data_IF_151057001633
#
_entry.id   IF_151057001633
#
_cell.length_a   1.000
_cell.length_b   1.000
_cell.length_c   1.000
_cell.angle_alpha   90.00
_cell.angle_beta   90.00
_cell.angle_gamma   90.00
#
_symmetry.space_group_name_H-M   'P 1'
#
loop_
_entity.id
_entity.type
_entity.pdbx_description
1 polymer ?
#
# COMPACT_ATOMS: atom_id res chain seq x y z
N UNK A 1 -24.59 20.49 0.58
CA UNK A 1 -24.08 19.41 -0.72
C UNK A 1 -23.93 18.27 -0.20
N UNK A 2 -24.92 17.26 -0.53
CA UNK A 2 -24.26 16.25 0.09
C UNK A 2 -23.13 15.32 -0.82
N UNK A 3 -21.79 14.60 -0.30
CA UNK A 3 -21.10 13.80 -0.45
C UNK A 3 -21.63 12.35 -0.59
N UNK A 4 -22.23 12.00 -1.64
CA UNK A 4 -23.25 11.00 -1.47
C UNK A 4 -21.97 9.42 -0.74
N UNK A 5 -20.38 9.99 -1.27
CA UNK A 5 -19.21 8.48 -1.46
C UNK A 5 -18.64 8.77 0.30
N UNK A 6 -19.10 10.08 0.71
CA UNK A 6 -18.10 9.73 2.25
C UNK A 6 -19.75 9.80 3.52
N UNK A 7 -21.24 10.21 3.02
CA UNK A 7 -21.98 10.13 4.09
C UNK A 7 -21.69 11.62 4.77
N UNK A 8 -20.98 12.78 4.40
CA UNK A 8 -20.76 14.11 4.78
C UNK A 8 -21.69 14.99 4.54
N UNK A 9 -22.26 15.86 5.41
CA UNK A 9 -23.25 16.90 4.86
C UNK A 9 -23.11 17.91 5.71
N UNK A 10 -22.41 18.93 4.72
CA UNK A 10 -21.68 20.03 4.93
C UNK A 10 -22.46 21.04 4.67
N UNK A 11 -22.26 22.01 5.81
CA UNK A 11 -23.50 23.23 5.43
C UNK A 11 -22.76 24.09 4.48
N UNK A 12 -21.40 24.18 4.35
CA UNK A 12 -20.45 24.98 3.31
C UNK A 12 -19.16 23.85 3.49
N UNK A 13 -18.83 23.76 2.10
CA UNK A 13 -17.62 23.00 1.54
C UNK A 13 -16.34 23.37 2.60
N UNK A 14 -15.63 22.83 2.59
CA UNK A 14 -14.10 23.11 3.66
C UNK A 14 -13.42 24.11 2.66
N UNK A 15 -12.42 25.13 2.67
CA UNK A 15 -11.71 26.17 1.89
C UNK A 15 -10.72 25.05 1.89
N UNK A 16 -9.39 25.22 0.61
CA UNK A 16 -8.37 24.83 0.79
C UNK A 16 -7.84 25.05 2.00
N UNK A 17 -7.48 26.00 2.65
CA UNK A 17 -6.88 26.42 3.94
C UNK A 17 -7.17 25.30 4.98
N UNK A 18 -8.29 25.21 5.34
CA UNK A 18 -9.10 23.78 6.15
C UNK A 18 -8.55 23.02 5.69
N UNK A 19 -8.34 22.27 4.43
CA UNK A 19 -7.64 21.08 4.01
C UNK A 19 -6.35 20.94 4.22
N UNK A 20 -5.51 22.19 4.05
CA UNK A 20 -4.06 22.36 4.42
C UNK A 20 -4.01 22.43 5.96
N UNK A 21 -4.74 23.00 6.77
CA UNK A 21 -4.91 22.65 8.19
C UNK A 21 -4.61 21.40 8.31
N UNK A 22 -5.60 20.50 8.05
CA UNK A 22 -5.91 19.26 7.99
C UNK A 22 -4.48 18.30 7.97
N UNK A 23 -4.53 18.32 6.52
CA UNK A 23 -3.22 17.32 6.79
C UNK A 23 -1.64 18.02 7.39
N UNK A 24 -1.61 18.96 7.66
CA UNK A 24 -0.44 19.54 8.27
C UNK A 24 -0.89 18.74 9.65
N UNK A 25 -1.63 18.67 10.57
CA UNK A 25 -2.27 18.18 11.52
C UNK A 25 -2.48 17.28 11.87
N UNK A 26 -2.42 15.83 10.59
CA UNK A 26 -3.30 14.60 10.52
C UNK A 26 -2.22 13.73 11.08
N UNK A 27 -2.05 12.91 12.02
CA UNK A 27 -1.43 11.60 12.10
C UNK A 27 -1.39 10.69 11.01
N UNK A 28 -0.87 10.75 10.23
CA UNK A 28 -0.59 10.12 9.03
C UNK A 28 -0.76 8.71 8.86
N UNK A 29 -0.35 8.21 10.00
CA UNK A 29 -0.07 6.89 10.10
C UNK A 29 -1.44 6.15 10.88
N UNK A 30 -2.10 6.71 11.37
CA UNK A 30 -3.76 6.65 12.33
C UNK A 30 -4.73 6.51 11.52
N UNK A 31 -4.56 7.96 10.47
CA UNK A 31 -5.36 8.19 9.66
C UNK A 31 -5.45 6.79 8.56
N UNK A 32 -3.76 6.34 8.15
CA UNK A 32 -3.96 5.48 7.19
C UNK A 32 -4.50 3.71 7.87
N UNK A 33 -4.32 3.60 8.84
CA UNK A 33 -4.70 2.35 9.22
C UNK A 33 -6.54 2.49 9.77
N UNK A 34 -6.97 3.34 10.12
CA UNK A 34 -8.75 4.31 9.92
C UNK A 34 -9.08 3.90 8.73
N UNK A 35 -8.83 4.75 7.67
CA UNK A 35 -8.77 4.60 6.39
C UNK A 35 -8.77 3.25 6.05
N UNK A 36 -7.79 2.20 5.94
CA UNK A 36 -7.38 0.72 5.46
C UNK A 36 -8.63 0.14 6.08
N UNK A 37 -8.93 0.22 7.13
CA UNK A 37 -10.66 -0.37 8.12
C UNK A 37 -11.52 -0.16 7.28
N UNK A 38 -11.57 1.01 6.78
CA UNK A 38 -13.22 1.49 6.41
C UNK A 38 -13.06 1.00 4.90
N UNK A 39 -11.91 0.78 4.76
CA UNK A 39 -12.27 0.11 3.00
C UNK A 39 -12.16 -0.98 2.77
N UNK A 40 -11.68 -1.84 4.04
CA UNK A 40 -11.68 -3.17 4.44
C UNK A 40 -13.43 -3.25 4.60
N UNK A 41 -14.23 -2.35 5.02
CA UNK A 41 -15.58 -2.24 5.89
C UNK A 41 -16.77 -1.98 4.66
N UNK A 42 -16.01 -1.92 3.69
CA UNK A 42 -17.14 -1.59 2.53
C UNK A 42 -17.09 -2.66 1.44
N UNK A 43 -16.10 -3.86 1.70
CA UNK A 43 -16.38 -4.97 1.03
C UNK A 43 -17.74 -5.46 0.99
N UNK A 44 -18.19 -5.95 0.25
CA UNK A 44 -19.86 -6.67 0.25
C UNK A 44 -19.22 -7.86 1.07
N UNK A 45 -19.72 -8.68 2.01
CA UNK A 45 -19.52 -9.95 2.65
C UNK A 45 -18.66 -11.38 1.44
N UNK A 46 -17.92 -11.06 1.46
CA UNK A 46 -17.56 -12.93 1.34
C UNK A 46 -16.11 -12.29 0.99
N UNK A 47 -15.25 -13.32 1.53
CA UNK A 47 -13.93 -12.88 0.93
C UNK A 47 -13.07 -13.87 -0.24
N UNK A 48 -14.00 -14.05 -0.90
CA UNK A 48 -13.81 -14.35 -2.51
C UNK A 48 -13.17 -12.96 -2.92
N UNK A 49 -12.37 -13.54 -3.49
CA UNK A 49 -11.15 -11.94 -4.00
C UNK A 49 -9.79 -11.91 -3.02
N UNK A 50 -9.81 -12.37 -2.07
CA UNK A 50 -8.55 -12.53 -0.93
C UNK A 50 -7.37 -13.27 -1.69
N UNK A 51 -8.08 -14.36 -2.20
CA UNK A 51 -7.08 -15.43 -2.81
C UNK A 51 -6.00 -15.12 -4.05
N UNK A 52 -6.13 -13.75 -4.20
CA UNK A 52 -4.89 -13.47 -5.27
C UNK A 52 -4.81 -11.70 -5.02
N UNK A 53 -3.33 -11.96 -4.68
CA UNK A 53 -3.04 -10.45 -4.59
C UNK A 53 -1.96 -9.62 -5.49
N UNK A 54 -2.21 -8.29 -5.76
CA UNK A 54 -1.29 -7.79 -6.47
C UNK A 54 -0.06 -7.12 -6.07
N UNK A 55 0.53 -7.26 -6.17
CA UNK A 55 2.11 -6.40 -5.28
C UNK A 55 2.82 -5.25 -6.69
N UNK A 56 2.83 -4.14 -6.39
CA UNK A 56 3.63 -3.06 -7.19
C UNK A 56 4.21 -1.74 -6.40
N UNK A 57 5.13 -1.41 -7.03
CA UNK A 57 5.75 0.07 -6.23
C UNK A 57 6.26 0.79 -7.33
N UNK A 58 5.76 1.91 -6.34
CA UNK A 58 5.70 3.10 -7.24
C UNK A 58 6.77 4.58 -6.45
N UNK A 59 7.45 5.21 -7.23
CA UNK A 59 7.79 6.42 -7.01
C UNK A 59 6.69 7.48 -6.96
N UNK A 60 7.00 8.32 -5.02
CA UNK A 60 6.63 9.11 -5.50
C UNK A 60 7.11 10.54 -5.46
N UNK A 61 6.08 11.34 -7.29
CA UNK A 61 6.78 12.04 -8.11
C UNK A 61 7.04 13.55 -6.74
N UNK A 62 8.01 14.38 -6.76
CA UNK A 62 8.49 15.29 -5.66
C UNK A 62 8.77 14.85 -5.01
N UNK A 63 9.26 14.05 -4.37
CA UNK A 63 10.10 13.53 -3.32
C UNK A 63 11.64 13.56 -3.38
N UNK A 64 12.73 13.67 -4.68
CA UNK A 64 13.02 13.28 -4.32
C UNK A 64 14.12 14.52 -4.47
N UNK A 65 15.31 14.41 -3.40
CA UNK A 65 16.27 14.92 -3.05
C UNK A 65 17.63 14.63 -3.48
N UNK A 66 18.49 15.76 -3.58
CA UNK A 66 19.83 15.90 -3.98
C UNK A 66 20.39 15.34 -1.99
N UNK A 67 21.67 14.55 -2.24
CA UNK A 67 21.82 13.77 -1.61
C UNK A 67 23.82 14.45 -1.62
N UNK A 68 24.35 14.99 -0.63
CA UNK A 68 26.27 15.52 0.24
C UNK A 68 26.71 14.81 -1.41
N UNK A 69 26.50 13.60 -1.64
CA UNK A 69 27.29 12.71 -3.04
C UNK A 69 27.27 13.06 -4.26
N UNK A 70 25.93 14.21 -4.19
CA UNK A 70 25.71 14.14 -5.87
C UNK A 70 24.54 13.39 -6.35
N UNK A 71 24.06 12.23 -5.55
CA UNK A 71 22.84 10.97 -5.97
C UNK A 71 21.55 11.80 -5.91
N UNK A 72 20.50 11.19 -6.27
CA UNK A 72 19.34 11.32 -5.38
C UNK A 72 18.56 10.35 -4.51
N UNK A 73 18.42 10.52 -3.53
CA UNK A 73 17.30 9.96 -2.88
C UNK A 73 15.38 10.32 -3.37
N UNK A 74 14.66 9.41 -2.66
CA UNK A 74 13.43 9.50 -3.47
C UNK A 74 12.51 8.41 -2.07
N UNK A 75 11.74 9.18 -1.92
CA UNK A 75 10.57 7.98 -1.61
C UNK A 75 10.14 7.46 -2.45
N UNK A 76 9.77 6.18 -2.24
CA UNK A 76 8.89 5.06 -2.61
C UNK A 76 7.87 4.39 -1.90
N UNK A 77 6.97 3.93 -2.59
CA UNK A 77 5.85 2.92 -2.08
C UNK A 77 5.71 1.68 -2.33
N UNK A 78 5.54 0.60 -1.71
CA UNK A 78 5.16 -0.13 -2.09
C UNK A 78 3.70 -0.64 -1.77
N UNK A 79 2.73 -1.42 -2.58
CA UNK A 79 1.40 -1.87 -2.23
C UNK A 79 0.70 -3.30 -2.37
N UNK A 80 0.18 -3.55 -1.24
CA UNK A 80 -0.60 -4.60 -1.72
C UNK A 80 -1.94 -4.56 -2.13
N UNK A 81 -2.74 -5.30 -3.31
CA UNK A 81 -3.93 -4.80 -3.61
C UNK A 81 -4.72 -6.12 -3.79
N UNK A 82 -5.75 -5.76 -3.66
CA UNK A 82 -7.17 -7.24 -3.37
C UNK A 82 -7.83 -6.79 -4.77
N UNK A 83 -7.01 -7.39 -5.96
CA UNK A 83 -7.49 -6.93 -7.36
C UNK A 83 -9.18 -7.42 -7.32
N UNK A 84 -9.75 -8.88 -6.88
CA UNK A 84 -11.04 -8.73 -6.79
C UNK A 84 -11.90 -7.55 -6.03
N UNK A 85 -11.19 -6.87 -5.12
CA UNK A 85 -11.87 -5.88 -4.22
C UNK A 85 -11.77 -4.68 -4.38
N UNK A 86 -11.01 -4.25 -5.59
CA UNK A 86 -10.99 -3.16 -5.54
C UNK A 86 -10.06 -2.15 -4.66
N UNK A 87 -9.06 -2.93 -3.73
CA UNK A 87 -9.01 -1.83 -2.21
C UNK A 87 -7.09 -2.35 -2.15
N UNK A 88 -6.62 -0.97 -2.09
CA UNK A 88 -4.75 -1.54 -1.21
C UNK A 88 -5.19 -2.13 -0.14
N UNK A 89 -4.67 -3.23 0.32
CA UNK A 89 -5.20 -4.24 1.76
C UNK A 89 -4.41 -3.57 2.45
N UNK A 90 -2.63 -3.09 2.35
CA UNK A 90 -1.58 -2.71 2.66
C UNK A 90 -0.39 -1.65 1.94
N UNK A 91 0.12 -1.14 2.41
CA UNK A 91 0.99 -0.02 1.51
C UNK A 91 2.28 0.23 2.72
N UNK A 92 3.37 0.25 2.16
CA UNK A 92 4.04 1.28 3.14
C UNK A 92 5.13 1.82 2.07
N UNK A 93 5.68 3.19 2.48
CA UNK A 93 6.70 4.08 1.96
C UNK A 93 8.31 3.72 2.53
N UNK A 94 8.97 3.82 1.67
CA UNK A 94 10.37 3.62 2.04
C UNK A 94 11.08 4.90 1.26
N UNK A 95 12.29 5.11 2.48
CA UNK A 95 13.09 6.13 1.78
C UNK A 95 14.62 5.03 0.82
N UNK A 96 14.76 5.43 -0.58
CA UNK A 96 15.70 4.47 -1.52
C UNK A 96 17.02 4.74 -1.21
N UNK A 97 17.43 5.17 0.06
CA UNK A 97 18.50 5.62 -0.16
C UNK A 97 18.95 4.71 1.76
N UNK A 98 18.18 4.37 2.27
CA UNK A 98 17.65 3.27 3.61
C UNK A 98 17.39 1.92 3.34
N UNK A 99 16.26 1.52 2.33
CA UNK A 99 16.20 0.35 1.69
C UNK A 99 16.05 0.25 0.55
N UNK A 100 15.13 -0.46 0.22
CA UNK A 100 14.64 -1.04 -0.96
C UNK A 100 13.21 -1.80 -1.36
N UNK A 101 12.67 -1.85 -2.49
CA UNK A 101 11.56 -2.44 -2.82
C UNK A 101 11.15 -3.68 -2.13
N UNK A 102 12.34 -4.28 -2.65
CA UNK A 102 12.49 -6.10 -1.92
C UNK A 102 12.28 -5.89 -0.60
N UNK A 103 12.88 -5.11 0.26
CA UNK A 103 12.91 -5.35 1.30
C UNK A 103 11.49 -5.08 2.01
N UNK A 104 10.87 -3.47 1.68
CA UNK A 104 9.73 -3.17 2.26
C UNK A 104 8.65 -4.36 1.83
N UNK A 105 8.37 -4.30 0.73
CA UNK A 105 7.57 -5.57 0.04
C UNK A 105 7.17 -7.16 1.20
N UNK A 106 9.05 -7.39 1.50
CA UNK A 106 9.24 -8.34 1.88
C UNK A 106 8.30 -8.53 3.25
N UNK A 107 9.04 -7.44 4.53
CA UNK A 107 8.13 -6.87 5.55
C UNK A 107 6.42 -6.97 5.58
N UNK A 108 5.96 -5.88 4.14
CA UNK A 108 4.66 -5.89 4.29
C UNK A 108 3.62 -6.77 4.22
N UNK A 109 4.64 -8.50 3.32
CA UNK A 109 3.69 -9.80 2.97
C UNK A 109 4.06 -9.97 4.50
N UNK A 110 5.19 -9.89 5.24
CA UNK A 110 5.23 -11.10 6.30
C UNK A 110 3.72 -10.61 7.69
N UNK A 111 3.36 -9.36 7.26
CA UNK A 111 2.10 -8.66 8.42
C UNK A 111 1.01 -9.47 8.01
N UNK A 112 0.69 -9.81 6.85
CA UNK A 112 -0.69 -10.43 6.60
C UNK A 112 -0.77 -11.92 6.50
N UNK A 113 -1.65 -12.28 6.66
CA UNK A 113 -2.28 -13.64 6.40
C UNK A 113 -2.01 -14.40 5.69
N UNK A 114 -1.79 -14.70 4.91
CA UNK A 114 -1.29 -15.61 3.38
C UNK A 114 -1.64 -16.91 2.72
N UNK A 115 -1.60 -17.21 3.51
CA UNK A 115 -2.06 -19.00 3.60
C UNK A 115 -3.31 -19.41 2.48
N UNK A 116 -2.13 -19.53 1.67
CA UNK A 116 -3.41 -20.51 0.20
C UNK A 116 -3.89 -19.29 -0.80
N UNK A 117 -2.91 -17.85 -0.70
CA UNK A 117 -2.97 -16.80 -1.39
C UNK A 117 -2.11 -16.83 -2.86
N UNK A 118 -2.74 -16.57 -3.77
CA UNK A 118 -1.54 -16.41 -5.02
C UNK A 118 -1.32 -14.68 -4.89
N UNK A 119 0.25 -14.46 -4.55
CA UNK A 119 1.09 -13.01 -4.66
C UNK A 119 1.81 -13.13 -6.58
N UNK A 120 1.03 -11.88 -6.84
CA UNK A 120 1.84 -11.92 -8.30
C UNK A 120 2.33 -9.69 -7.83
N UNK A 121 3.86 -10.02 -8.47
CA UNK A 121 4.22 -9.17 -8.21
C UNK A 121 5.61 -9.16 -9.74
N UNK A 122 6.13 -7.52 -9.32
CA UNK A 122 7.07 -7.40 -10.75
C UNK A 122 7.90 -8.47 -10.74
N UNK A 123 8.82 -8.45 -11.92
CA UNK A 123 9.99 -9.86 -12.07
C UNK A 123 11.10 -9.21 -11.45
N UNK A 124 11.03 -7.51 -10.95
CA UNK A 124 12.50 -7.39 -9.80
C UNK A 124 12.20 -8.52 -8.57
N UNK A 125 10.90 -9.05 -8.24
CA UNK A 125 11.14 -9.59 -6.93
C UNK A 125 11.81 -11.14 -7.24
N UNK A 126 12.15 -11.55 -8.20
CA UNK A 126 12.27 -13.07 -8.49
C UNK A 126 14.09 -13.13 -8.14
N UNK A 127 13.85 -13.00 -7.06
CA UNK A 127 15.06 -13.46 -6.29
C UNK A 127 15.55 -14.06 -5.01
N UNK A 128 16.61 -14.78 -5.31
CA UNK A 128 16.59 -16.23 -3.65
C UNK A 128 16.31 -15.11 -2.47
N UNK A 129 17.00 -14.29 -2.13
CA UNK A 129 16.86 -13.62 -0.81
C UNK A 129 15.77 -12.93 -0.92
N UNK A 130 14.76 -12.71 -1.44
CA UNK A 130 13.25 -12.19 -1.86
C UNK A 130 12.12 -13.98 -0.81
N UNK A 131 12.57 -15.11 -1.49
CA UNK A 131 11.78 -16.34 -1.06
C UNK A 131 12.33 -17.06 -0.23
N UNK A 132 13.48 -16.63 0.52
CA UNK A 132 14.20 -16.86 1.93
C UNK A 132 13.38 -16.66 2.59
N UNK A 133 12.96 -17.97 3.40
CA UNK A 133 12.34 -18.37 4.66
C UNK A 133 10.85 -18.69 4.04
N UNK A 134 10.83 -18.20 2.68
CA UNK A 134 9.61 -19.18 2.43
C UNK A 134 9.54 -20.54 1.98
N UNK A 135 8.50 -21.32 2.45
CA UNK A 135 8.41 -22.71 1.81
C UNK A 135 8.02 -22.94 0.52
N UNK A 136 8.52 -23.54 -0.39
CA UNK A 136 8.21 -24.01 -1.98
C UNK A 136 6.80 -24.54 -1.92
N UNK A 137 5.51 -23.76 -2.68
CA UNK A 137 4.43 -24.98 -2.45
C UNK A 137 5.00 -25.81 -3.75
N UNK A 138 3.96 -26.95 -4.02
CA UNK A 138 3.68 -27.39 -5.65
C UNK A 138 2.92 -26.31 -6.38
N UNK A 139 3.12 -26.66 -7.43
CA UNK A 139 2.12 -25.95 -8.48
C UNK A 139 0.90 -26.14 -8.68
N UNK A 140 0.64 -24.80 -9.06
CA UNK A 140 -1.26 -24.79 -8.32
C UNK A 140 -1.78 -25.06 -9.52
N UNK A 141 -1.22 -25.37 -10.53
CA UNK A 141 -1.67 -25.94 -11.98
C UNK A 141 -1.60 -27.33 -11.69
N UNK A 142 -3.46 -27.84 -11.85
CA UNK A 142 -3.51 -29.29 -12.55
C UNK A 142 -3.93 -29.51 -13.69
#
# INVERSE_FOLDING_TARGET
MRDRLLGLDFKRWPSDATFLYLFNKAHLQEFGQVLQAWMISQVPSGATGLDQLVCDGKTLRGSAVETEDGSHRFVAQVTVYARALGVALAQTTYDTHESSERAALKELLSSLDLDGVLIQADALHTTQAFFAGASPRGPTCS
#
